data_IF_316710063245
#
_entry.id   IF_316710063245
#
_cell.length_a   1.000
_cell.length_b   1.000
_cell.length_c   1.000
_cell.angle_alpha   90.00
_cell.angle_beta   90.00
_cell.angle_gamma   90.00
#
_symmetry.space_group_name_H-M   'P 1'
#
loop_
_entity.id
_entity.type
_entity.pdbx_description
1 polymer ?
#
# COMPACT_ATOMS: atom_id res chain seq x y z
N UNK A 1 80.35 26.69 52.43
CA UNK A 1 78.99 26.51 52.28
C UNK A 1 78.55 26.24 50.73
N UNK A 2 78.49 25.28 49.97
CA UNK A 2 78.58 25.00 48.44
C UNK A 2 76.85 25.20 48.33
N UNK A 3 76.22 25.97 47.61
CA UNK A 3 74.54 25.89 47.02
C UNK A 3 74.21 24.92 45.66
N UNK A 4 73.39 23.86 45.64
CA UNK A 4 73.64 23.44 44.36
C UNK A 4 72.84 24.36 43.35
N UNK A 5 73.24 24.22 42.08
CA UNK A 5 72.52 24.83 40.66
C UNK A 5 71.27 23.94 40.30
N UNK A 6 69.91 24.67 40.64
CA UNK A 6 68.62 23.87 39.52
C UNK A 6 68.41 23.99 38.04
N UNK A 7 68.52 23.22 37.64
CA UNK A 7 68.31 23.02 36.05
C UNK A 7 67.40 23.69 35.35
N UNK A 8 66.95 24.64 35.18
CA UNK A 8 65.50 25.39 34.48
C UNK A 8 65.03 24.09 33.58
N UNK A 9 63.88 23.99 33.57
CA UNK A 9 62.86 22.92 32.35
C UNK A 9 61.90 23.54 31.67
N UNK A 10 63.05 23.51 30.44
CA UNK A 10 62.20 24.73 29.36
C UNK A 10 61.00 23.28 28.97
N UNK A 11 59.70 23.39 28.79
CA UNK A 11 58.21 22.62 28.44
C UNK A 11 58.11 23.07 27.16
N UNK A 12 58.63 22.36 26.40
CA UNK A 12 57.73 22.39 24.97
C UNK A 12 56.18 23.12 24.38
N UNK A 13 56.32 23.92 23.97
CA UNK A 13 55.11 24.95 23.55
C UNK A 13 54.02 23.77 22.35
N UNK A 14 53.53 23.23 22.92
CA UNK A 14 52.23 22.09 22.31
C UNK A 14 51.46 23.02 21.02
N UNK A 15 52.08 23.02 19.70
CA UNK A 15 51.23 23.80 19.09
C UNK A 15 49.85 22.89 18.27
N UNK A 16 48.86 22.99 18.82
CA UNK A 16 47.37 22.38 18.75
C UNK A 16 47.20 22.95 16.70
N UNK A 17 47.56 21.82 15.97
CA UNK A 17 46.88 22.36 14.69
C UNK A 17 45.48 21.74 14.97
N UNK A 18 44.21 23.02 14.48
CA UNK A 18 43.52 23.28 14.63
C UNK A 18 43.05 22.31 12.97
N UNK A 19 42.30 21.46 13.60
CA UNK A 19 41.45 20.24 12.06
C UNK A 19 40.50 21.01 11.97
N UNK A 20 40.11 21.28 10.26
CA UNK A 20 39.23 21.74 9.70
C UNK A 20 37.80 21.08 10.29
N UNK A 21 36.64 21.65 10.45
CA UNK A 21 35.55 21.15 10.67
C UNK A 21 34.98 20.73 9.70
N UNK A 22 34.21 19.46 9.73
CA UNK A 22 33.87 18.84 8.17
C UNK A 22 33.25 19.82 7.65
N UNK A 23 32.90 19.90 6.58
CA UNK A 23 31.63 21.38 5.82
C UNK A 23 30.48 20.35 5.83
N UNK A 24 29.66 21.00 6.40
CA UNK A 24 28.29 20.62 6.78
C UNK A 24 27.52 20.33 5.11
N UNK A 25 27.35 18.81 4.40
CA UNK A 25 26.85 18.55 3.30
C UNK A 25 25.66 19.01 3.70
N UNK A 26 25.16 20.45 2.98
CA UNK A 26 23.42 21.22 2.88
C UNK A 26 23.50 19.55 1.89
N UNK A 27 22.19 18.72 2.92
CA UNK A 27 20.93 18.13 2.01
C UNK A 27 20.37 18.68 0.65
N UNK A 28 20.66 18.82 -0.33
CA UNK A 28 19.51 19.10 -1.62
C UNK A 28 18.04 18.80 -0.41
N UNK A 29 17.31 20.09 -1.15
CA UNK A 29 16.09 19.96 -0.29
C UNK A 29 15.06 18.88 -1.46
N UNK A 30 15.07 17.94 -0.46
CA UNK A 30 14.25 16.67 -1.07
C UNK A 30 13.31 16.78 -1.73
N UNK A 31 13.14 17.01 -2.72
CA UNK A 31 11.96 16.75 -3.84
C UNK A 31 10.50 16.47 -3.34
N UNK A 32 9.90 17.09 -3.00
CA UNK A 32 8.35 17.09 -2.47
C UNK A 32 7.87 15.47 -2.77
N UNK A 33 7.23 14.71 -2.23
CA UNK A 33 6.92 13.28 -2.30
C UNK A 33 5.57 13.48 -3.67
N UNK A 34 4.58 14.53 -3.77
CA UNK A 34 3.52 15.02 -4.42
C UNK A 34 4.02 15.93 -5.08
N UNK A 35 3.40 15.93 -6.51
CA UNK A 35 3.57 17.22 -7.47
C UNK A 35 1.79 17.29 -7.68
N UNK A 36 1.92 18.65 -8.10
CA UNK A 36 0.36 18.92 -8.46
C UNK A 36 0.75 19.58 -10.12
N UNK A 37 -0.23 19.20 -10.82
CA UNK A 37 0.26 19.51 -12.27
C UNK A 37 -1.28 20.35 -12.71
N UNK A 38 -1.80 21.48 -13.69
CA UNK A 38 -2.87 21.90 -13.82
C UNK A 38 -3.11 20.98 -15.33
N UNK A 39 -2.13 20.54 -16.17
CA UNK A 39 -2.17 19.99 -16.92
C UNK A 39 -2.14 18.36 -17.06
N UNK A 40 -3.10 18.04 -16.88
CA UNK A 40 -3.03 16.18 -16.23
C UNK A 40 -4.61 15.67 -17.38
N UNK A 41 -4.59 14.53 -16.75
CA UNK A 41 -5.42 13.37 -17.17
C UNK A 41 -7.04 13.88 -16.69
N UNK A 42 -8.19 14.19 -17.41
CA UNK A 42 -9.60 14.46 -16.54
C UNK A 42 -10.06 13.43 -15.95
N UNK A 43 -9.67 12.33 -15.96
CA UNK A 43 -9.91 11.02 -14.75
C UNK A 43 -8.65 11.10 -13.83
N UNK A 44 -8.23 11.81 -13.68
CA UNK A 44 -6.97 11.83 -12.28
C UNK A 44 -6.96 13.06 -11.60
N UNK A 45 -6.69 13.47 -10.27
CA UNK A 45 -6.86 14.55 -9.95
C UNK A 45 -5.54 15.55 -9.47
N UNK A 46 -4.75 15.44 -11.18
CA UNK A 46 -4.12 16.51 -10.68
C UNK A 46 -2.67 16.58 -10.16
N UNK A 47 -2.78 15.23 -9.31
CA UNK A 47 -1.46 15.25 -8.23
C UNK A 47 -0.82 14.01 -8.41
N UNK A 48 0.45 13.70 -8.46
CA UNK A 48 1.62 12.69 -8.87
C UNK A 48 2.21 11.98 -7.88
N UNK A 49 2.21 10.78 -7.75
CA UNK A 49 3.48 10.53 -6.82
C UNK A 49 4.49 9.54 -7.66
N UNK A 50 5.67 9.38 -7.65
CA UNK A 50 6.32 9.14 -8.73
C UNK A 50 6.33 8.84 -9.92
N UNK A 51 5.77 9.95 -10.47
CA UNK A 51 5.45 10.63 -12.01
C UNK A 51 4.27 9.55 -12.42
N UNK A 52 3.54 9.16 -11.64
CA UNK A 52 2.10 8.99 -11.93
C UNK A 52 1.17 9.17 -11.38
N UNK A 53 -0.26 9.57 -12.10
CA UNK A 53 -0.88 10.38 -12.07
C UNK A 53 -1.88 9.41 -10.69
N UNK A 54 -2.45 10.24 -9.90
CA UNK A 54 -3.66 9.26 -9.29
C UNK A 54 -4.83 9.38 -9.89
N UNK A 55 -5.93 8.54 -9.73
CA UNK A 55 -7.08 8.72 -11.00
C UNK A 55 -7.84 8.94 -9.52
N UNK A 56 -9.19 9.78 -10.13
CA UNK A 56 -10.12 9.77 -9.30
C UNK A 56 -10.79 8.62 -8.34
N UNK A 57 -11.21 9.01 -7.17
CA UNK A 57 -11.69 7.82 -6.47
C UNK A 57 -12.87 7.53 -7.19
N UNK A 58 -13.80 5.86 -7.33
CA UNK A 58 -14.65 5.58 -7.53
C UNK A 58 -15.29 6.28 -6.34
N UNK A 59 -16.80 6.78 -6.88
CA UNK A 59 -17.68 7.60 -5.97
C UNK A 59 -19.25 6.27 -5.71
N UNK A 60 -19.56 5.93 -4.43
CA UNK A 60 -20.58 5.23 -3.79
C UNK A 60 -21.61 5.09 -5.15
N UNK A 61 -22.06 6.19 -5.98
CA UNK A 61 -23.17 6.07 -6.75
C UNK A 61 -22.69 4.95 -7.96
N UNK A 62 -21.74 4.84 -7.89
CA UNK A 62 -21.26 4.10 -9.51
C UNK A 62 -20.52 2.27 -8.52
N UNK A 63 -21.55 1.86 -7.32
CA UNK A 63 -21.01 0.59 -6.84
C UNK A 63 -22.06 -0.40 -7.23
N UNK A 64 -23.03 -0.03 -8.17
CA UNK A 64 -23.59 -0.97 -9.23
C UNK A 64 -22.28 -2.03 -10.35
N UNK A 65 -21.74 -1.63 -10.53
CA UNK A 65 -20.19 -1.56 -11.41
C UNK A 65 -19.35 -2.88 -11.07
N UNK A 66 -19.35 -2.81 -9.24
CA UNK A 66 -18.73 -3.40 -8.59
C UNK A 66 -19.32 -5.17 -8.44
N UNK A 67 -20.44 -4.84 -8.55
CA UNK A 67 -21.79 -6.05 -8.66
C UNK A 67 -22.13 -6.49 -9.96
N UNK A 68 -21.59 -6.07 -11.04
CA UNK A 68 -22.22 -6.32 -12.39
C UNK A 68 -21.93 -7.90 -12.59
N UNK A 69 -22.82 -8.63 -13.55
CA UNK A 69 -22.54 -9.97 -13.92
C UNK A 69 -21.50 -10.73 -14.26
N UNK A 70 -21.14 -9.34 -15.60
CA UNK A 70 -20.37 -9.70 -15.85
C UNK A 70 -19.05 -9.88 -15.94
N UNK A 71 -18.35 -9.55 -14.11
CA UNK A 71 -17.49 -9.02 -13.65
C UNK A 71 -16.30 -10.24 -13.32
N UNK A 72 -17.46 -11.55 -13.05
CA UNK A 72 -16.49 -13.14 -13.28
C UNK A 72 -16.02 -13.37 -14.38
N UNK A 73 -16.47 -13.01 -15.72
CA UNK A 73 -16.03 -13.29 -16.79
C UNK A 73 -14.99 -12.57 -17.36
N UNK A 74 -15.09 -11.16 -17.31
CA UNK A 74 -14.14 -10.61 -17.55
C UNK A 74 -12.70 -10.44 -16.45
N UNK A 75 -13.06 -9.87 -15.27
CA UNK A 75 -11.80 -10.36 -14.24
C UNK A 75 -11.03 -11.69 -13.91
N UNK A 76 -12.13 -12.57 -13.77
CA UNK A 76 -12.18 -14.06 -13.43
C UNK A 76 -11.77 -14.13 -11.78
N UNK A 77 -12.27 -13.40 -11.27
CA UNK A 77 -12.24 -13.45 -9.72
C UNK A 77 -12.29 -14.54 -9.04
N UNK A 78 -12.52 -15.72 -9.51
CA UNK A 78 -12.28 -16.94 -8.99
C UNK A 78 -10.88 -17.72 -9.22
N UNK A 79 -9.52 -17.00 -10.19
CA UNK A 79 -9.10 -17.22 -10.30
C UNK A 79 -7.71 -16.44 -9.08
N UNK A 80 -8.00 -15.42 -9.17
CA UNK A 80 -7.84 -14.28 -7.76
C UNK A 80 -8.03 -15.26 -6.59
N UNK A 81 -8.75 -15.42 -6.30
CA UNK A 81 -9.28 -15.89 -5.20
C UNK A 81 -8.51 -17.33 -4.96
N UNK A 82 -7.87 -18.13 -5.80
CA UNK A 82 -7.36 -19.36 -5.63
C UNK A 82 -5.71 -18.68 -5.67
N UNK A 83 -5.26 -18.27 -6.22
CA UNK A 83 -3.76 -17.20 -6.22
C UNK A 83 -3.72 -16.65 -5.31
N UNK A 84 -4.58 -16.56 -4.71
CA UNK A 84 -4.81 -15.81 -2.63
C UNK A 84 -3.79 -17.01 -2.13
N UNK A 85 -4.20 -18.16 -2.33
CA UNK A 85 -3.85 -19.04 -1.43
C UNK A 85 -4.49 -18.92 -0.02
N UNK A 86 -5.68 -18.18 -0.09
CA UNK A 86 -6.25 -18.18 1.71
C UNK A 86 -6.62 -19.47 2.22
N UNK A 87 -5.92 -19.21 3.62
CA UNK A 87 -5.91 -20.54 4.98
C UNK A 87 -7.14 -20.18 5.32
N UNK A 88 -7.83 -21.06 5.48
CA UNK A 88 -8.99 -21.35 6.83
C UNK A 88 -8.47 -20.74 8.73
N UNK A 89 -9.09 -20.12 8.88
CA UNK A 89 -8.49 -18.94 10.23
C UNK A 89 -7.33 -17.73 10.10
N UNK A 90 -7.32 -17.66 8.84
CA UNK A 90 -6.36 -16.26 8.48
C UNK A 90 -7.28 -14.58 8.51
N UNK A 91 -6.58 -13.81 9.50
CA UNK A 91 -7.32 -12.62 9.40
C UNK A 91 -6.69 -11.68 8.22
N UNK A 92 -7.80 -11.30 7.25
CA UNK A 92 -7.52 -10.87 5.98
C UNK A 92 -7.97 -8.93 6.33
N UNK A 93 -7.41 -8.59 5.14
CA UNK A 93 -8.28 -7.01 5.37
C UNK A 93 -8.64 -6.86 3.74
N UNK A 94 -9.97 -6.76 2.94
CA UNK A 94 -9.90 -5.87 1.91
C UNK A 94 -10.27 -4.39 1.91
N UNK A 95 -8.88 -3.99 1.09
CA UNK A 95 -8.63 -2.36 1.27
C UNK A 95 -9.18 -1.62 0.04
N UNK A 96 -10.38 -0.47 0.27
CA UNK A 96 -11.20 -0.34 -1.04
C UNK A 96 -11.91 -1.19 -1.04
N UNK A 97 -12.86 -1.60 0.29
CA UNK A 97 -13.54 -2.66 0.34
C UNK A 97 -15.14 -2.30 -0.95
N UNK A 98 -15.04 -1.60 -0.90
CA UNK A 98 -16.69 -1.10 -2.13
C UNK A 98 -18.32 -2.16 -1.13
N UNK A 99 -18.79 -2.46 -1.92
CA UNK A 99 -19.69 -3.03 -1.91
C UNK A 99 -19.22 -4.52 -0.98
N UNK A 100 -18.05 -5.03 -1.12
CA UNK A 100 -17.87 -5.97 -0.39
C UNK A 100 -17.54 -7.02 -1.14
N UNK A 101 -17.78 -7.09 -2.61
CA UNK A 101 -17.74 -7.88 -3.34
C UNK A 101 -16.40 -9.19 -3.01
N UNK A 102 -15.26 -8.82 -3.14
CA UNK A 102 -14.70 -10.14 -2.31
C UNK A 102 -14.81 -9.86 -0.98
N UNK A 103 -14.85 -9.41 -0.11
CA UNK A 103 -14.74 -9.59 1.23
C UNK A 103 -15.94 -10.45 1.58
N UNK A 104 -17.05 -10.76 0.90
CA UNK A 104 -17.43 -11.96 1.23
C UNK A 104 -16.98 -13.23 0.55
N UNK A 105 -16.49 -13.07 -0.13
CA UNK A 105 -15.87 -14.47 -0.99
C UNK A 105 -14.87 -14.66 0.01
N UNK A 106 -13.85 -14.00 0.11
CA UNK A 106 -12.79 -14.03 0.70
C UNK A 106 -13.13 -14.77 3.03
N UNK A 107 -14.26 -14.12 3.45
CA UNK A 107 -15.07 -14.61 4.46
C UNK A 107 -15.30 -15.83 4.35
N UNK A 108 -15.98 -16.56 3.51
CA UNK A 108 -16.19 -17.93 2.76
C UNK A 108 -15.24 -18.96 3.39
N UNK A 109 -13.85 -18.18 2.83
CA UNK A 109 -12.59 -19.17 2.38
C UNK A 109 -11.42 -19.27 3.81
N UNK A 110 -11.40 -18.05 4.57
CA UNK A 110 -11.12 -18.07 5.62
C UNK A 110 -12.19 -18.84 6.32
N UNK A 111 -13.13 -19.20 6.65
CA UNK A 111 -14.41 -19.64 7.27
C UNK A 111 -14.46 -19.02 8.78
N UNK A 112 -15.49 -19.65 9.57
CA UNK A 112 -15.66 -19.30 10.95
C UNK A 112 -14.71 -18.53 11.97
N UNK A 113 -13.17 -19.49 11.55
CA UNK A 113 -12.13 -19.28 12.51
C UNK A 113 -10.89 -18.10 12.01
N UNK A 114 -12.08 -17.64 11.11
CA UNK A 114 -10.84 -16.51 10.08
C UNK A 114 -11.93 -15.39 10.38
N UNK A 115 -11.57 -14.18 9.90
CA UNK A 115 -11.99 -12.33 9.89
C UNK A 115 -11.77 -12.04 8.74
N UNK A 116 -12.44 -10.67 8.09
CA UNK A 116 -12.13 -10.05 6.92
C UNK A 116 -12.35 -8.75 7.92
N UNK A 117 -11.81 -7.54 7.29
CA UNK A 117 -11.84 -6.32 7.64
C UNK A 117 -12.04 -6.00 6.60
N UNK A 118 -12.65 -5.28 6.03
CA UNK A 118 -13.27 -4.55 4.85
C UNK A 118 -13.30 -2.80 5.64
N UNK A 119 -12.24 -2.72 4.58
CA UNK A 119 -11.53 -1.33 4.82
C UNK A 119 -12.13 -0.13 3.94
N UNK A 120 -13.33 0.93 3.62
CA UNK A 120 -13.54 1.58 2.68
C UNK A 120 -13.26 3.46 3.32
N UNK A 121 -12.93 4.07 2.48
CA UNK A 121 -13.47 6.00 3.04
C UNK A 121 -14.73 6.19 3.25
N UNK A 122 -15.65 5.36 2.03
CA UNK A 122 -16.51 6.07 1.67
C UNK A 122 -18.12 5.41 2.83
N UNK A 123 -18.47 6.15 4.05
CA UNK A 123 -19.08 5.23 4.68
C UNK A 123 -20.59 4.58 3.90
N UNK A 124 -20.45 5.12 2.72
CA UNK A 124 -22.22 4.99 2.36
C UNK A 124 -21.95 3.65 1.17
N UNK A 125 -20.60 3.65 0.93
CA UNK A 125 -20.13 1.82 0.49
C UNK A 125 -20.13 0.91 1.77
N UNK A 126 -19.72 1.42 2.65
CA UNK A 126 -19.53 0.45 4.08
C UNK A 126 -21.08 0.09 4.43
N UNK A 127 -22.17 0.78 4.07
CA UNK A 127 -23.71 0.55 4.84
C UNK A 127 -24.12 0.01 3.10
N UNK A 128 -23.26 -0.26 1.79
CA UNK A 128 -24.05 -1.00 1.52
C UNK A 128 -23.38 -2.34 1.31
N UNK A 129 -22.16 -2.34 1.87
CA UNK A 129 -21.54 -3.77 1.81
C UNK A 129 -21.93 -4.20 3.56
N UNK A 130 -22.59 -3.75 4.56
CA UNK A 130 -23.30 -4.12 5.40
C UNK A 130 -24.51 -4.96 5.13
N UNK A 131 -25.19 -4.63 3.94
CA UNK A 131 -26.55 -4.78 3.76
C UNK A 131 -26.35 -6.51 2.94
N UNK A 132 -25.00 -6.28 2.51
CA UNK A 132 -24.68 -6.89 1.42
C UNK A 132 -24.15 -8.41 2.03
N UNK A 133 -23.51 -8.09 3.15
CA UNK A 133 -23.35 -9.30 4.29
C UNK A 133 -24.80 -9.73 5.08
N UNK A 134 -25.54 -9.15 5.29
CA UNK A 134 -26.54 -9.85 5.84
C UNK A 134 -27.33 -10.66 5.33
N UNK A 135 -27.60 -9.99 3.80
CA UNK A 135 -27.91 -10.87 2.61
C UNK A 135 -27.69 -12.45 1.98
N UNK A 136 -25.98 -12.25 2.68
CA UNK A 136 -25.33 -13.32 2.15
C UNK A 136 -25.25 -14.14 3.75
N UNK A 137 -25.76 -13.67 4.54
CA UNK A 137 -25.69 -14.60 6.41
C UNK A 137 -24.24 -14.61 6.96
N UNK A 138 -22.96 -13.77 6.08
CA UNK A 138 -21.89 -13.78 6.38
C UNK A 138 -21.68 -12.73 7.49
N UNK A 139 -20.98 -13.37 8.71
CA UNK A 139 -20.91 -12.79 10.03
C UNK A 139 -19.38 -12.56 10.58
N UNK A 140 -18.54 -13.31 9.84
CA UNK A 140 -17.61 -12.97 9.68
C UNK A 140 -16.61 -12.12 9.34
N UNK A 141 -17.01 -10.93 8.38
CA UNK A 141 -16.62 -9.37 7.78
C UNK A 141 -17.50 -8.52 8.88
N UNK A 142 -16.11 -7.48 8.95
CA UNK A 142 -16.47 -5.91 10.06
C UNK A 142 -15.80 -5.00 9.19
N UNK A 143 -16.62 -4.26 8.93
CA UNK A 143 -16.69 -2.77 8.37
C UNK A 143 -15.73 -2.19 9.16
N UNK A 144 -14.63 -1.58 8.43
CA UNK A 144 -13.91 -0.28 8.86
C UNK A 144 -14.03 0.80 7.91
N UNK A 145 -14.45 2.36 8.88
CA UNK A 145 -14.10 3.21 8.28
C UNK A 145 -13.00 4.08 8.06
N UNK A 146 -12.37 3.58 6.98
CA UNK A 146 -10.22 4.44 6.88
C UNK A 146 -10.51 5.85 6.61
N UNK A 147 -9.36 6.38 6.31
CA UNK A 147 -9.06 7.40 5.80
C UNK A 147 -8.27 7.37 4.37
N UNK A 148 -7.60 8.53 3.48
CA UNK A 148 -6.63 8.61 2.74
C UNK A 148 -5.31 8.14 3.34
N UNK A 149 -5.76 8.25 4.36
CA UNK A 149 -4.06 8.33 4.75
C UNK A 149 -3.48 6.46 5.78
N UNK A 150 -5.06 5.87 6.13
CA UNK A 150 -4.61 4.93 7.51
C UNK A 150 -5.84 4.39 7.10
N UNK A 151 -5.73 2.99 7.39
CA UNK A 151 -6.79 2.06 7.09
C UNK A 151 -7.52 2.06 8.64
N UNK A 152 -6.96 2.18 9.35
CA UNK A 152 -7.84 2.00 10.92
C UNK A 152 -7.64 0.38 11.75
N UNK A 153 -6.48 -0.07 10.67
CA UNK A 153 -6.24 -1.45 11.28
C UNK A 153 -5.46 -1.37 12.70
N UNK A 154 -5.82 -2.50 13.40
CA UNK A 154 -4.82 -2.54 14.27
C UNK A 154 -3.27 -3.02 13.94
N UNK A 155 -1.89 -2.66 15.06
CA UNK A 155 -1.05 -3.20 14.24
C UNK A 155 -0.78 -4.91 14.52
N UNK A 156 0.16 -5.26 13.80
CA UNK A 156 0.27 -6.69 13.71
C UNK A 156 -1.11 -7.80 13.50
N UNK A 157 -2.20 -7.42 13.37
CA UNK A 157 -3.56 -7.60 13.36
C UNK A 157 -3.71 -8.97 12.03
N UNK A 158 -3.10 -8.71 10.98
CA UNK A 158 -3.41 -8.89 9.63
C UNK A 158 -2.57 -9.87 8.70
N UNK A 159 -2.71 -10.85 8.72
CA UNK A 159 -2.56 -12.02 7.61
C UNK A 159 -1.96 -11.51 6.41
N UNK A 160 -3.23 -11.32 5.61
CA UNK A 160 -3.47 -11.06 4.55
C UNK A 160 -4.04 -9.67 4.13
N UNK A 161 -3.56 -8.96 3.08
CA UNK A 161 -3.94 -7.61 2.46
C UNK A 161 -4.55 -7.43 1.22
N UNK A 162 -5.78 -7.70 1.09
CA UNK A 162 -5.89 -7.46 -0.58
C UNK A 162 -6.27 -6.22 -0.98
N UNK A 163 -6.03 -5.86 -2.67
CA UNK A 163 -6.53 -4.27 -3.26
C UNK A 163 -6.82 -4.95 -4.12
N UNK A 164 -8.18 -4.40 -4.73
CA UNK A 164 -8.79 -4.91 -6.24
C UNK A 164 -8.47 -3.60 -6.66
N UNK A 165 -7.70 -2.48 -7.79
CA UNK A 165 -8.11 -1.83 -9.22
C UNK A 165 -8.64 -0.26 -7.51
N UNK A 166 -7.89 -0.45 -6.94
CA UNK A 166 -8.22 0.76 -5.77
C UNK A 166 -6.80 1.28 -5.59
N UNK A 167 -5.17 1.03 -5.73
CA UNK A 167 -4.32 1.39 -5.24
C UNK A 167 -4.03 3.20 -6.23
N UNK A 168 -4.06 2.72 -7.22
CA UNK A 168 -3.98 3.89 -7.93
C UNK A 168 -4.83 5.04 -7.57
N UNK A 169 -5.91 4.78 -6.90
CA UNK A 169 -6.86 5.87 -6.63
C UNK A 169 -6.32 6.64 -5.54
N UNK A 170 -4.95 6.00 -4.49
CA UNK A 170 -4.49 6.74 -2.99
C UNK A 170 -4.22 7.55 -3.23
N UNK A 171 -4.65 9.32 -2.81
CA UNK A 171 -4.68 10.43 -2.61
C UNK A 171 -3.07 10.36 -2.01
N UNK A 172 -2.82 9.51 -0.73
CA UNK A 172 -1.63 9.52 -0.68
C UNK A 172 -1.20 8.06 0.10
N UNK A 173 -0.60 7.66 -1.38
CA UNK A 173 0.07 6.21 -1.26
C UNK A 173 0.93 5.53 -0.46
N UNK A 174 1.91 6.70 -0.20
CA UNK A 174 3.13 6.36 0.88
C UNK A 174 2.64 6.67 2.48
N UNK A 175 1.70 7.20 2.76
CA UNK A 175 1.14 7.37 4.21
C UNK A 175 0.20 6.08 4.03
N UNK A 176 -0.35 5.67 2.94
CA UNK A 176 -1.54 4.71 3.45
C UNK A 176 -0.68 3.52 3.60
N UNK A 177 0.41 3.07 2.51
CA UNK A 177 0.93 1.80 2.70
C UNK A 177 2.07 1.96 3.98
N UNK A 178 2.60 2.87 4.07
CA UNK A 178 3.21 3.05 5.53
C UNK A 178 1.96 2.47 6.87
N UNK A 179 0.48 3.26 6.72
CA UNK A 179 0.00 2.13 7.71
C UNK A 179 -0.50 0.91 7.64
N UNK A 180 -0.55 0.75 6.65
CA UNK A 180 -1.07 -1.01 6.12
C UNK A 180 0.51 -1.92 6.59
N UNK A 181 1.41 -1.33 6.74
CA UNK A 181 2.47 -2.40 6.84
C UNK A 181 2.97 -2.20 8.62
N UNK A 182 2.45 -1.53 9.17
CA UNK A 182 2.14 -1.60 10.52
C UNK A 182 0.90 -2.60 10.91
N UNK A 183 -0.15 -2.27 10.19
CA UNK A 183 -1.28 -3.29 10.54
C UNK A 183 -0.51 -4.84 9.67
N UNK A 184 -0.15 -4.97 9.29
CA UNK A 184 0.19 -6.47 8.93
C UNK A 184 1.12 -7.18 9.76
N UNK A 185 0.90 -8.40 10.12
CA UNK A 185 1.77 -9.16 10.69
C UNK A 185 3.12 -9.11 10.42
N UNK A 186 4.62 -9.86 10.79
CA UNK A 186 5.44 -10.03 10.17
C UNK A 186 5.44 -11.40 9.51
N UNK A 187 5.84 -11.26 8.02
CA UNK A 187 5.76 -12.74 6.97
C UNK A 187 4.47 -12.91 6.52
N UNK A 188 3.13 -11.23 6.84
CA UNK A 188 1.99 -11.17 5.77
C UNK A 188 2.09 -10.38 4.97
N UNK A 189 1.36 -10.93 4.25
CA UNK A 189 1.30 -10.12 2.43
C UNK A 189 0.57 -9.07 2.33
N UNK A 190 0.65 -8.21 1.32
CA UNK A 190 -0.09 -7.64 0.56
C UNK A 190 -0.02 -8.17 -1.03
N UNK A 191 -1.63 -8.30 -1.46
CA UNK A 191 -2.01 -8.49 -2.61
C UNK A 191 -2.85 -7.78 -3.54
N UNK A 192 -1.51 -6.99 -4.44
CA UNK A 192 -2.00 -5.68 -5.20
C UNK A 192 -3.12 -6.54 -6.79
N UNK A 193 -3.65 -6.17 -7.06
CA UNK A 193 -4.29 -6.22 -8.01
C UNK A 193 -4.76 -5.18 -8.74
N UNK A 194 -4.23 -4.70 -10.07
CA UNK A 194 -4.29 -3.80 -10.66
C UNK A 194 -4.46 -4.09 -12.24
N UNK A 195 -5.07 -3.58 -13.02
CA UNK A 195 -4.99 -3.44 -14.76
C UNK A 195 -3.82 -3.45 -15.59
N UNK A 196 -3.35 -3.83 -16.34
CA UNK A 196 -1.65 -4.10 -16.54
C UNK A 196 -1.92 -2.66 -17.54
N UNK A 197 -0.80 -1.85 -17.00
CA UNK A 197 -0.53 -0.75 -18.15
C UNK A 197 0.87 -1.34 -19.27
N UNK A 198 1.05 -2.26 -19.08
CA UNK A 198 1.98 -3.20 -20.10
C UNK A 198 0.87 -3.17 -21.34
N UNK A 199 -0.21 -3.84 -21.24
CA UNK A 199 -0.83 -4.16 -22.46
C UNK A 199 -1.40 -3.72 -22.74
N UNK A 200 -1.58 -3.14 -23.95
CA UNK A 200 -2.63 -2.05 -24.57
C UNK A 200 -3.82 -2.50 -25.01
N UNK A 201 -4.31 -3.49 -25.17
CA UNK A 201 -5.30 -4.57 -25.39
C UNK A 201 -6.17 -4.35 -23.92
N UNK A 202 -5.94 -4.17 -23.05
CA UNK A 202 -6.64 -3.93 -21.21
C UNK A 202 -7.62 -2.33 -22.27
N UNK A 203 -8.99 -2.02 -22.29
CA UNK A 203 -9.39 -1.40 -22.37
C UNK A 203 -10.12 -0.57 -20.88
N UNK A 204 -9.42 0.14 -20.20
CA UNK A 204 -9.81 1.24 -18.95
C UNK A 204 -9.03 2.48 -19.50
N UNK A 205 -9.25 3.33 -18.56
CA UNK A 205 -8.91 4.72 -18.83
C UNK A 205 -7.51 4.39 -18.19
N UNK A 206 -6.51 5.41 -18.46
CA UNK A 206 -5.33 5.28 -18.50
C UNK A 206 -4.76 5.59 -16.70
N UNK A 207 -5.28 6.12 -15.97
CA UNK A 207 -5.37 6.84 -14.40
C UNK A 207 -5.26 5.74 -14.25
N UNK A 208 -5.91 4.04 -14.52
CA UNK A 208 -6.85 3.32 -13.95
C UNK A 208 -6.13 2.24 -14.19
N UNK A 209 -4.89 2.32 -14.29
CA UNK A 209 -3.89 1.06 -15.28
C UNK A 209 -2.61 1.32 -14.29
N UNK A 210 -1.87 0.39 -13.60
CA UNK A 210 -0.70 0.38 -13.43
C UNK A 210 0.27 -0.77 -13.58
N UNK A 211 1.86 -0.08 -14.23
CA UNK A 211 2.54 -0.84 -14.33
C UNK A 211 3.35 -2.15 -13.49
N UNK A 212 3.97 -3.26 -13.38
CA UNK A 212 4.21 -4.51 -12.30
C UNK A 212 5.80 -3.38 -12.12
N UNK A 213 6.17 -2.57 -12.94
CA UNK A 213 7.94 -1.30 -12.28
C UNK A 213 7.42 -0.46 -11.76
N UNK A 214 6.19 0.14 -11.82
CA UNK A 214 5.86 1.47 -11.07
C UNK A 214 5.29 0.92 -9.86
N UNK A 215 4.65 -0.23 -9.39
CA UNK A 215 3.68 -0.71 -8.20
C UNK A 215 5.15 -1.28 -7.34
N UNK A 216 5.99 -1.75 -8.01
CA UNK A 216 7.79 -2.41 -7.45
C UNK A 216 7.96 -1.38 -6.76
N UNK A 217 8.26 0.04 -7.72
CA UNK A 217 9.22 0.84 -7.26
C UNK A 217 8.34 2.22 -5.99
N UNK A 218 7.17 1.88 -6.19
CA UNK A 218 6.29 2.40 -4.83
C UNK A 218 6.39 1.44 -3.74
N UNK A 219 5.97 0.44 -3.71
CA UNK A 219 6.23 -0.39 -2.61
C UNK A 219 7.63 -0.60 -2.11
N UNK A 220 8.74 -0.97 -2.69
CA UNK A 220 10.58 -1.19 -2.58
C UNK A 220 10.21 0.41 -2.43
N UNK A 221 9.80 1.16 -1.92
CA UNK A 221 10.65 2.24 -0.95
C UNK A 221 10.95 2.19 0.28
N UNK A 222 9.53 1.28 0.99
CA UNK A 222 9.45 0.69 2.35
C UNK A 222 10.41 -0.68 2.03
N UNK A 223 11.67 -0.55 3.32
CA UNK A 223 12.22 -1.80 3.59
C UNK A 223 11.62 -3.16 4.03
N UNK A 224 11.02 -2.86 4.92
CA UNK A 224 9.45 -3.83 5.35
C UNK A 224 9.00 -4.64 4.02
N UNK A 225 8.69 -4.24 3.40
CA UNK A 225 8.12 -5.18 2.10
C UNK A 225 9.41 -5.35 0.87
N UNK A 226 8.76 -7.01 0.45
CA UNK A 226 9.92 -7.24 -0.19
C UNK A 226 8.98 -8.01 -1.72
N UNK A 227 8.76 -7.58 -2.73
CA UNK A 227 8.23 -8.05 -3.82
C UNK A 227 8.76 -9.55 -4.20
N UNK A 228 7.75 -10.69 -3.49
CA UNK A 228 7.87 -12.56 -3.60
C UNK A 228 7.69 -12.46 -5.42
N UNK A 229 6.61 -12.48 -5.96
CA UNK A 229 6.40 -12.50 -7.15
C UNK A 229 4.73 -11.80 -7.93
N UNK A 230 4.82 -12.07 -9.41
CA UNK A 230 3.47 -11.67 -10.11
C UNK A 230 3.08 -13.18 -10.85
N UNK A 231 1.71 -12.75 -10.48
CA UNK A 231 1.24 -14.19 -11.22
C UNK A 231 0.20 -13.32 -12.23
N UNK A 232 0.08 -13.61 -13.23
CA UNK A 232 -0.60 -13.46 -14.69
C UNK A 232 -1.76 -14.16 -14.84
N UNK A 233 -2.43 -14.22 -14.37
CA UNK A 233 -3.51 -15.67 -14.27
C UNK A 233 -4.59 -14.52 -14.97
N UNK A 234 -4.77 -13.69 -14.64
CA UNK A 234 -6.29 -12.84 -15.12
C UNK A 234 -6.35 -12.67 -16.22
N UNK A 235 -7.52 -12.17 -17.10
CA UNK A 235 -7.43 -11.15 -17.97
C UNK A 235 -6.96 -10.34 -18.44
N UNK A 236 -7.46 -9.26 -17.62
CA UNK A 236 -6.90 -8.02 -17.81
C UNK A 236 -6.17 -7.13 -16.62
N UNK A 237 -5.79 -7.84 -15.60
CA UNK A 237 -4.79 -7.47 -14.35
C UNK A 237 -3.69 -8.20 -13.80
N UNK A 238 -3.02 -7.71 -13.32
CA UNK A 238 -1.50 -8.77 -12.74
C UNK A 238 -1.81 -8.75 -11.24
N UNK A 239 -1.13 -9.69 -10.88
CA UNK A 239 -1.28 -10.08 -9.12
C UNK A 239 0.51 -9.82 -8.71
N UNK A 240 0.42 -8.99 -8.16
CA UNK A 240 1.51 -8.50 -7.67
C UNK A 240 1.36 -8.82 -5.65
N UNK A 241 2.71 -10.03 -5.34
CA UNK A 241 2.29 -10.09 -3.83
C UNK A 241 3.69 -9.42 -3.75
N UNK A 242 3.55 -8.48 -2.05
CA UNK A 242 4.59 -7.86 -1.61
C UNK A 242 4.45 -8.71 -0.21
N UNK A 243 5.60 -8.93 0.69
CA UNK A 243 5.61 -9.79 2.06
C UNK A 243 6.35 -8.99 2.78
N UNK A 244 5.63 -8.64 4.12
CA UNK A 244 6.25 -8.38 5.04
C UNK A 244 8.10 -9.23 5.33
N UNK A 245 8.75 -8.51 5.59
CA UNK A 245 9.81 -9.07 6.07
C UNK A 245 10.37 -8.66 7.20
N UNK A 246 10.39 -7.88 7.99
CA UNK A 246 10.45 -6.88 9.25
C UNK A 246 9.34 -6.73 10.39
#
# INVERSE_FOLDING_TARGET
>A
MRFPSFPSLLLPLSLLAALPLPAQLHAEPSKPRYETRTDHDPNGIGKFYMGREIAHVMGHQAAGWLERPERETEERTDLLLEAMQIRPGEILADIGAGSGYFSWRMAKVTGPGGKVFAVDIQQEMLDLLQRNMARREIHNVVSVLGSTQDPKLTPESVDTMLMVDVYHEFDQPFEMLSAMIKGLKKGGRIVLVEFRAEDPTVNIKKVHKMSEAQARAEFELFPELRWEKTISVLPQQHILIFRKVK
#
